data_IF_387715095324
#
_entry.id   IF_387715095324
#
_cell.length_a   1.000
_cell.length_b   1.000
_cell.length_c   1.000
_cell.angle_alpha   90.00
_cell.angle_beta   90.00
_cell.angle_gamma   90.00
#
_symmetry.space_group_name_H-M   'P 1'
#
loop_
_entity.id
_entity.type
_entity.pdbx_description
1 polymer ?
#
# COMPACT_ATOMS: atom_id res chain seq x y z
N UNK A 1 -26.21 27.74 -3.07
CA UNK A 1 -24.57 27.90 -1.63
C UNK A 1 -23.82 26.78 -2.19
N UNK A 2 -22.91 26.55 -2.53
CA UNK A 2 -22.12 25.61 -2.59
C UNK A 2 -21.56 25.01 -1.02
N UNK A 3 -22.10 24.27 -0.45
CA UNK A 3 -21.72 23.69 0.82
C UNK A 3 -20.37 22.96 0.58
N UNK A 4 -19.54 23.43 1.25
CA UNK A 4 -17.77 22.95 1.39
C UNK A 4 -17.73 22.03 2.45
N UNK A 5 -18.16 20.34 2.43
CA UNK A 5 -18.01 19.58 3.55
C UNK A 5 -16.58 19.74 4.19
N UNK A 6 -16.41 20.10 4.98
CA UNK A 6 -15.59 20.36 6.13
C UNK A 6 -15.21 18.55 6.45
N UNK A 7 -14.09 18.11 6.77
CA UNK A 7 -13.64 16.71 6.26
C UNK A 7 -13.99 16.57 7.66
N UNK A 8 -14.76 15.38 8.18
CA UNK A 8 -14.81 15.14 9.18
C UNK A 8 -13.58 14.07 9.57
N UNK A 9 -12.50 15.07 10.39
CA UNK A 9 -11.29 13.80 10.66
C UNK A 9 -11.79 12.80 11.65
N UNK A 10 -13.12 12.09 11.59
CA UNK A 10 -13.15 11.15 12.68
C UNK A 10 -11.88 9.90 12.46
N UNK A 11 -11.39 9.38 11.02
CA UNK A 11 -10.36 8.42 10.62
C UNK A 11 -8.87 9.91 10.34
N UNK A 12 -7.77 9.31 10.89
CA UNK A 12 -6.69 10.69 10.81
C UNK A 12 -6.35 9.74 9.38
N UNK A 13 -6.23 10.49 8.59
CA UNK A 13 -5.26 9.75 7.18
C UNK A 13 -3.67 10.37 7.56
N UNK A 14 -3.30 9.32 7.25
CA UNK A 14 -1.08 9.47 7.56
C UNK A 14 -1.00 10.02 6.20
N UNK A 15 -0.59 11.23 6.19
CA UNK A 15 0.00 11.92 4.09
C UNK A 15 1.12 11.06 4.01
N UNK A 16 1.60 10.63 4.72
CA UNK A 16 2.69 9.50 4.44
C UNK A 16 2.60 8.05 4.01
N UNK A 17 1.45 7.73 4.25
CA UNK A 17 1.04 6.17 3.73
C UNK A 17 0.12 6.27 2.77
N UNK A 18 -0.32 7.86 2.18
CA UNK A 18 -1.20 7.85 1.07
C UNK A 18 -0.48 7.36 0.16
N UNK A 19 1.02 7.44 -0.10
CA UNK A 19 1.36 6.73 -1.24
C UNK A 19 0.94 5.25 -1.53
N UNK A 20 0.71 4.60 -0.52
CA UNK A 20 0.13 2.86 -0.39
C UNK A 20 -1.08 3.12 -0.30
N UNK A 21 -1.97 3.37 -0.13
CA UNK A 21 -3.65 3.47 -0.58
C UNK A 21 -3.87 3.45 -1.84
N UNK A 22 -3.53 3.80 -2.88
CA UNK A 22 -3.73 4.29 -4.47
C UNK A 22 -3.61 2.45 -4.83
N UNK A 23 -2.40 2.11 -4.48
CA UNK A 23 -1.86 0.67 -4.70
C UNK A 23 -2.89 -0.38 -4.22
N UNK A 24 -3.50 -0.02 -3.06
CA UNK A 24 -4.04 -0.91 -2.58
C UNK A 24 -5.39 -1.17 -3.37
N UNK A 25 -5.99 0.04 -2.97
CA UNK A 25 -7.72 0.12 -4.01
C UNK A 25 -7.90 -0.43 -5.32
N UNK A 26 -6.86 0.47 -6.08
CA UNK A 26 -6.51 0.10 -7.73
C UNK A 26 -6.94 -1.88 -7.75
N UNK A 27 -5.86 -2.40 -7.14
CA UNK A 27 -6.10 -3.60 -7.16
C UNK A 27 -7.39 -4.41 -7.11
N UNK A 28 -8.13 -4.20 -5.89
CA UNK A 28 -9.59 -4.27 -5.79
C UNK A 28 -10.47 -3.82 -6.58
N UNK A 29 -10.42 -2.87 -7.54
CA UNK A 29 -10.99 -2.61 -8.11
C UNK A 29 -10.63 -3.17 -9.14
N UNK A 30 -9.68 -3.64 -9.77
CA UNK A 30 -8.83 -4.40 -11.06
C UNK A 30 -9.76 -6.30 -10.84
N UNK A 31 -9.65 -6.61 -9.70
CA UNK A 31 -10.41 -7.69 -9.57
C UNK A 31 -11.94 -7.90 -9.15
N UNK A 32 -12.36 -6.64 -8.74
CA UNK A 32 -13.95 -6.08 -9.13
C UNK A 32 -14.57 -6.51 -10.54
N UNK A 33 -13.34 -5.76 -11.54
CA UNK A 33 -14.02 -5.71 -12.91
C UNK A 33 -13.37 -7.38 -13.54
N UNK A 34 -13.00 -8.07 -13.05
CA UNK A 34 -12.73 -9.40 -13.19
C UNK A 34 -13.64 -10.16 -13.34
N UNK A 35 -13.96 -10.20 -11.62
CA UNK A 35 -15.55 -10.42 -11.51
C UNK A 35 -16.44 -10.24 -12.38
N UNK A 36 -17.01 -9.33 -12.57
CA UNK A 36 -17.72 -8.81 -13.27
C UNK A 36 -17.66 -9.03 -14.53
N UNK A 37 -17.23 -9.30 -15.10
CA UNK A 37 -16.35 -9.94 -16.89
C UNK A 37 -16.36 -11.20 -16.69
N UNK A 38 -16.08 -12.44 -15.62
CA UNK A 38 -16.52 -12.98 -15.85
C UNK A 38 -17.95 -13.76 -15.66
N UNK A 39 -18.51 -12.91 -14.58
CA UNK A 39 -19.62 -13.18 -14.39
C UNK A 39 -21.17 -13.03 -15.40
N UNK A 40 -20.82 -11.81 -16.19
CA UNK A 40 -21.34 -11.22 -17.72
C UNK A 40 -20.93 -11.79 -19.18
N UNK A 41 -19.64 -11.48 -19.01
CA UNK A 41 -19.03 -12.18 -20.65
C UNK A 41 -19.30 -13.19 -20.65
N UNK A 42 -18.75 -14.08 -20.49
CA UNK A 42 -18.08 -15.46 -19.89
C UNK A 42 -20.27 -16.65 -20.11
N UNK A 43 -21.30 -16.41 -19.10
CA UNK A 43 -22.28 -16.83 -19.84
C UNK A 43 -23.12 -16.44 -20.72
N UNK A 44 -23.03 -15.12 -21.73
CA UNK A 44 -23.44 -14.67 -22.34
C UNK A 44 -22.72 -15.27 -23.96
N UNK A 45 -21.01 -15.62 -23.75
CA UNK A 45 -20.34 -16.63 -24.55
C UNK A 45 -20.41 -17.81 -24.52
N UNK A 46 -20.69 -18.37 -23.31
CA UNK A 46 -21.33 -19.86 -23.67
C UNK A 46 -22.73 -19.66 -23.48
N UNK A 47 -23.63 -19.03 -23.54
CA UNK A 47 -24.63 -19.48 -24.30
C UNK A 47 -25.08 -19.41 -25.78
N UNK A 48 -24.09 -18.50 -26.35
CA UNK A 48 -24.23 -18.13 -27.72
C UNK A 48 -23.14 -18.96 -28.23
N UNK A 49 -21.94 -19.83 -27.50
CA UNK A 49 -21.33 -21.02 -27.97
C UNK A 49 -22.25 -22.12 -28.24
N UNK A 50 -22.89 -22.52 -26.57
CA UNK A 50 -23.35 -23.79 -26.84
C UNK A 50 -24.59 -23.79 -27.62
N UNK A 51 -24.68 -22.62 -28.06
CA UNK A 51 -26.36 -23.05 -29.00
C UNK A 51 -25.68 -23.09 -30.59
N UNK A 52 -24.30 -23.12 -30.59
CA UNK A 52 -23.48 -23.42 -31.91
C UNK A 52 -23.17 -24.43 -32.13
N UNK A 53 -22.43 -25.10 -30.79
CA UNK A 53 -21.54 -26.32 -30.46
C UNK A 53 -22.10 -27.65 -29.87
N UNK A 54 -23.07 -27.40 -28.88
CA UNK A 54 -23.57 -28.57 -28.39
C UNK A 54 -22.92 -29.22 -27.29
N UNK A 55 -22.21 -28.14 -26.48
CA UNK A 55 -21.29 -28.60 -25.50
C UNK A 55 -21.69 -29.11 -24.55
N UNK A 56 -22.10 -30.12 -23.56
CA UNK A 56 -22.14 -30.64 -22.24
C UNK A 56 -21.15 -29.91 -21.33
N UNK A 57 -21.71 -29.19 -20.13
CA UNK A 57 -21.44 -29.10 -18.79
C UNK A 57 -20.07 -27.91 -19.21
N UNK A 58 -20.42 -26.52 -19.71
CA UNK A 58 -19.03 -25.77 -19.37
C UNK A 58 -19.31 -24.69 -17.64
N UNK A 59 -19.79 -25.07 -17.20
CA UNK A 59 -19.86 -24.60 -15.93
C UNK A 59 -18.73 -25.28 -14.70
N UNK A 60 -17.83 -26.03 -14.81
CA UNK A 60 -17.12 -26.43 -13.68
C UNK A 60 -15.98 -25.43 -13.68
N UNK A 61 -15.31 -25.30 -14.67
CA UNK A 61 -14.81 -24.05 -15.24
C UNK A 61 -14.60 -22.50 -14.32
N UNK A 62 -15.91 -22.13 -14.54
CA UNK A 62 -16.84 -21.09 -13.96
C UNK A 62 -16.61 -21.04 -11.84
N UNK A 63 -16.92 -21.99 -11.93
CA UNK A 63 -17.33 -22.12 -10.20
C UNK A 63 -15.66 -22.52 -9.50
N UNK A 64 -14.98 -23.34 -10.70
CA UNK A 64 -13.25 -23.23 -9.66
C UNK A 64 -12.69 -22.05 -9.37
N UNK A 65 -12.78 -20.71 -10.67
CA UNK A 65 -12.30 -19.66 -11.03
C UNK A 65 -13.43 -18.30 -10.06
N UNK A 66 -14.31 -18.73 -10.08
CA UNK A 66 -15.14 -17.98 -8.79
C UNK A 66 -14.99 -18.13 -7.15
N UNK A 67 -14.27 -19.14 -7.25
CA UNK A 67 -14.13 -19.61 -5.71
C UNK A 67 -12.49 -19.27 -5.68
N UNK A 68 -11.35 -18.81 -6.53
CA UNK A 68 -10.43 -18.05 -7.02
C UNK A 68 -10.10 -16.72 -6.44
N UNK A 69 -11.05 -16.25 -7.16
CA UNK A 69 -11.22 -14.29 -6.68
C UNK A 69 -11.18 -13.83 -5.24
N UNK A 70 -12.31 -14.94 -4.47
CA UNK A 70 -12.16 -14.12 -2.80
C UNK A 70 -11.09 -14.28 -2.39
N UNK A 71 -9.76 -15.68 -2.67
CA UNK A 71 -8.54 -16.02 -1.64
C UNK A 71 -7.87 -14.65 -1.97
N UNK A 72 -7.54 -14.92 -3.59
CA UNK A 72 -6.81 -13.48 -3.90
C UNK A 72 -7.15 -11.82 -3.40
N UNK A 73 -8.42 -11.99 -2.86
CA UNK A 73 -8.51 -10.57 -2.40
C UNK A 73 -8.24 -10.64 -0.63
N UNK A 74 -8.40 -11.75 -0.35
CA UNK A 74 -8.38 -12.30 1.38
C UNK A 74 -6.60 -11.67 1.27
N UNK A 75 -5.48 -12.92 0.31
CA UNK A 75 -4.34 -12.65 0.18
C UNK A 75 -3.83 -10.41 0.42
N UNK A 76 -4.53 -10.34 -0.97
CA UNK A 76 -4.29 -8.80 -1.06
C UNK A 76 -4.36 -7.55 0.21
N UNK A 77 -5.87 -7.82 0.70
CA UNK A 77 -5.89 -7.31 2.01
C UNK A 77 -5.05 -7.58 3.03
N UNK A 78 -4.87 -8.74 3.67
CA UNK A 78 -3.63 -9.07 4.54
C UNK A 78 -2.06 -8.25 3.55
N UNK A 79 -1.68 -8.78 2.86
CA UNK A 79 -0.45 -8.19 2.19
C UNK A 79 -0.33 -6.68 2.36
N UNK A 80 -1.18 -5.99 1.80
CA UNK A 80 -1.67 -4.87 1.63
C UNK A 80 -1.71 -4.27 2.97
N UNK A 81 -2.18 -4.41 3.80
CA UNK A 81 -2.71 -4.11 5.58
C UNK A 81 -1.11 -4.42 6.04
N UNK A 82 -0.53 -5.63 5.62
CA UNK A 82 1.06 -5.47 6.36
C UNK A 82 1.64 -4.43 5.80
N UNK A 83 1.72 -4.54 4.95
CA UNK A 83 2.68 -3.52 4.05
C UNK A 83 2.40 -2.19 4.47
N UNK A 84 1.24 -1.78 4.49
CA UNK A 84 0.82 -0.26 5.26
C UNK A 84 1.35 -0.11 6.28
N UNK A 85 1.79 -1.61 7.53
CA UNK A 85 1.98 -1.11 8.67
C UNK A 85 3.20 -0.87 8.85
N UNK A 86 4.33 -1.75 7.77
CA UNK A 86 5.57 -1.68 8.04
C UNK A 86 6.24 -0.97 6.94
N UNK A 87 5.55 0.11 6.12
CA UNK A 87 5.79 1.01 5.31
C UNK A 87 7.38 2.34 5.91
N UNK A 88 6.69 2.83 7.12
CA UNK A 88 7.72 3.65 7.29
C UNK A 88 8.93 2.72 7.80
N UNK A 89 9.19 1.69 8.29
CA UNK A 89 10.05 0.76 8.68
C UNK A 89 10.61 0.49 7.73
N UNK A 90 10.22 -0.43 6.72
CA UNK A 90 10.88 -0.18 5.31
C UNK A 90 11.49 0.71 4.34
N UNK A 91 11.05 1.53 4.37
CA UNK A 91 11.60 2.70 4.33
C UNK A 91 12.95 3.64 5.18
N UNK A 92 12.58 3.29 6.32
CA UNK A 92 13.47 3.59 7.14
C UNK A 92 15.15 2.46 7.31
N UNK A 93 14.76 1.53 6.98
CA UNK A 93 15.71 0.65 6.71
C UNK A 93 16.32 0.60 5.59
N UNK A 94 15.87 0.46 4.30
CA UNK A 94 16.01 0.57 2.81
C UNK A 94 17.02 1.70 2.66
N UNK A 95 16.50 3.30 3.35
CA UNK A 95 17.36 4.18 3.24
C UNK A 95 18.67 3.80 3.96
N UNK A 96 19.16 3.67 5.25
CA UNK A 96 19.99 2.96 5.87
C UNK A 96 20.88 2.31 5.47
N UNK A 97 20.42 1.48 4.46
CA UNK A 97 21.51 0.07 3.97
C UNK A 97 21.55 0.86 2.40
N UNK A 98 21.09 1.39 1.59
CA UNK A 98 21.64 2.23 0.44
C UNK A 98 22.38 3.57 0.52
N UNK A 99 22.66 4.07 1.90
CA UNK A 99 23.33 4.96 2.56
C UNK A 99 24.68 3.96 2.40
N UNK A 100 24.55 3.12 3.54
CA UNK A 100 25.80 2.09 3.11
C UNK A 100 26.33 1.59 2.49
N UNK A 101 25.60 0.66 1.42
CA UNK A 101 25.64 0.49 0.18
C UNK A 101 26.79 1.51 -0.95
N UNK A 102 26.04 2.72 -0.82
CA UNK A 102 26.78 3.93 -1.53
C UNK A 102 27.79 4.38 -1.11
N UNK A 103 27.89 4.17 -0.07
CA UNK A 103 29.58 4.90 0.78
C UNK A 103 30.71 3.86 0.14
N UNK A 104 30.38 2.47 0.61
CA UNK A 104 31.17 1.37 -0.21
C UNK A 104 31.53 1.39 -1.60
N UNK A 105 30.53 1.90 -2.03
CA UNK A 105 30.89 1.67 -3.33
C UNK A 105 31.78 2.56 -4.02
N UNK A 106 31.16 4.18 -3.68
CA UNK A 106 31.83 5.33 -4.21
C UNK A 106 33.24 5.28 -3.49
N UNK A 107 33.98 4.14 -2.73
CA UNK A 107 35.19 4.46 -1.76
C UNK A 107 35.27 5.47 -1.20
N UNK A 108 33.92 6.71 -0.90
CA UNK A 108 34.26 7.68 -0.08
C UNK A 108 35.17 7.28 1.38
N UNK A 109 36.40 7.74 1.30
CA UNK A 109 37.04 7.76 2.55
C UNK A 109 37.30 9.13 2.96
N UNK A 110 37.40 10.36 2.38
CA UNK A 110 37.58 11.59 2.54
C UNK A 110 36.74 12.59 2.20
N UNK A 111 36.23 13.60 3.32
CA UNK A 111 35.05 14.14 2.72
C UNK A 111 35.02 15.58 1.77
N UNK A 112 36.26 15.71 1.50
CA UNK A 112 36.48 16.77 -0.04
C UNK A 112 36.03 15.68 -0.83
N UNK A 113 36.09 14.35 -1.15
CA UNK A 113 35.15 13.36 -2.25
C UNK A 113 33.84 13.57 -1.80
N UNK A 114 33.05 13.46 -0.93
CA UNK A 114 31.68 13.71 -0.72
C UNK A 114 31.75 15.17 -1.47
N UNK A 115 31.78 16.13 -1.30
CA UNK A 115 31.57 17.58 -1.90
C UNK A 115 31.36 17.95 -3.59
N UNK A 116 32.18 16.77 -4.33
CA UNK A 116 31.80 16.88 -5.68
C UNK A 116 29.97 16.61 -6.18
N UNK A 117 30.08 18.11 -6.74
CA UNK A 117 28.68 18.17 -6.84
C UNK A 117 27.83 17.10 -7.76
N UNK A 118 28.26 15.58 -8.48
CA UNK A 118 27.06 14.79 -8.56
C UNK A 118 27.36 13.26 -7.03
N UNK A 119 27.60 13.61 -6.38
CA UNK A 119 28.06 13.04 -5.29
C UNK A 119 26.93 13.48 -4.18
N UNK A 120 26.49 15.10 -4.31
CA UNK A 120 26.30 15.85 -3.34
C UNK A 120 24.33 15.60 -3.58
N UNK A 121 24.00 15.20 -4.66
CA UNK A 121 23.08 14.96 -5.24
C UNK A 121 22.18 13.80 -4.76
N UNK A 122 23.13 13.08 -4.69
CA UNK A 122 22.56 11.37 -4.25
C UNK A 122 22.08 11.41 -2.54
N UNK A 123 23.46 12.66 -2.30
CA UNK A 123 23.49 12.12 -1.03
C UNK A 123 22.17 13.03 -0.33
N UNK A 124 21.84 13.97 -0.58
CA UNK A 124 20.68 15.08 -0.19
C UNK A 124 19.12 14.14 -0.70
N UNK A 125 19.25 13.30 -2.19
CA UNK A 125 18.30 12.77 -1.74
C UNK A 125 18.34 11.68 -0.90
N UNK A 126 19.05 10.74 -0.68
CA UNK A 126 19.41 9.90 0.57
C UNK A 126 18.52 10.61 1.77
N UNK A 127 19.02 11.73 2.15
CA UNK A 127 19.07 12.53 3.25
C UNK A 127 17.61 13.05 3.06
N UNK A 128 17.04 13.00 2.16
CA UNK A 128 15.35 13.23 1.75
C UNK A 128 14.56 12.33 2.28
N UNK A 129 15.48 10.86 1.80
CA UNK A 129 14.16 9.96 1.68
C UNK A 129 14.41 9.45 3.09
N UNK A 130 15.36 9.65 4.28
CA UNK A 130 15.44 9.22 5.59
C UNK A 130 14.76 9.93 6.46
N UNK A 131 14.79 11.23 6.21
CA UNK A 131 13.94 12.12 6.95
C UNK A 131 12.22 12.23 6.66
N UNK A 132 11.89 11.30 5.36
CA UNK A 132 10.55 11.23 5.24
C UNK A 132 10.13 10.18 6.23
N UNK A 133 11.50 8.90 5.79
CA UNK A 133 11.00 7.62 6.81
C UNK A 133 10.70 8.24 8.49
N UNK A 134 11.61 9.46 8.92
CA UNK A 134 11.53 9.39 10.34
C UNK A 134 10.20 10.05 10.52
N UNK A 135 9.57 10.95 9.92
CA UNK A 135 8.55 12.31 9.43
C UNK A 135 7.49 11.23 9.87
N UNK A 136 7.28 9.65 8.64
CA UNK A 136 6.83 9.14 8.59
C UNK A 136 5.79 8.17 10.06
N UNK A 137 7.36 7.60 10.92
CA UNK A 137 7.48 6.97 12.09
C UNK A 137 7.01 7.79 13.52
N UNK A 138 7.39 9.33 13.52
CA UNK A 138 7.42 10.10 14.34
C UNK A 138 5.91 10.08 15.06
N UNK A 139 5.30 10.70 13.51
CA UNK A 139 4.00 10.72 13.61
C UNK A 139 2.91 9.52 14.03
N UNK A 140 3.61 8.24 14.04
CA UNK A 140 2.61 7.18 14.47
C UNK A 140 2.76 6.89 15.96
N UNK A 141 4.32 7.07 16.45
CA UNK A 141 4.52 7.47 17.66
C UNK A 141 3.30 8.54 18.72
N UNK A 142 3.28 9.37 18.26
CA UNK A 142 2.44 9.92 18.92
C UNK A 142 0.72 10.12 18.69
N UNK A 143 0.68 9.13 17.57
CA UNK A 143 -0.52 8.70 18.21
C UNK A 143 -1.01 7.72 19.05
N UNK A 144 -0.52 6.84 18.74
CA UNK A 144 0.03 5.62 20.18
C UNK A 144 -0.01 6.06 21.48
N UNK A 145 0.93 7.27 21.88
CA UNK A 145 1.07 7.95 23.27
C UNK A 145 -0.11 8.40 23.16
N UNK A 146 -0.99 9.56 22.64
CA UNK A 146 -2.40 9.80 22.53
C UNK A 146 -4.09 9.07 22.99
N UNK A 147 -3.29 7.91 22.42
CA UNK A 147 -4.53 6.61 22.22
C UNK A 147 -4.54 6.19 23.83
N UNK A 148 -3.23 5.63 24.59
CA UNK A 148 -3.00 5.06 25.47
C UNK A 148 -3.47 6.35 26.61
N UNK A 149 -3.20 7.70 26.18
CA UNK A 149 -3.70 8.81 27.53
C UNK A 149 -5.27 8.54 27.54
N UNK A 150 -5.76 8.45 26.04
CA UNK A 150 -7.38 8.75 26.30
C UNK A 150 -8.04 7.07 26.93
N UNK A 151 -6.94 6.19 27.12
CA UNK A 151 -7.86 5.17 27.48
C UNK A 151 -7.17 4.61 28.98
N UNK A 152 -6.38 5.41 29.06
CA UNK A 152 -6.42 5.60 30.82
C UNK A 152 -7.02 6.75 31.46
N UNK A 153 -7.85 8.06 30.96
CA UNK A 153 -8.24 8.37 31.00
C UNK A 153 -10.11 8.02 31.23
N UNK A 154 -10.60 7.17 30.16
CA UNK A 154 -11.51 6.59 30.43
C UNK A 154 -11.96 5.22 31.75
N UNK A 155 -10.46 4.47 31.93
CA UNK A 155 -10.15 3.78 33.28
C UNK A 155 -9.69 4.62 34.44
N UNK A 156 -10.07 5.90 34.45
CA UNK A 156 -9.30 7.22 36.05
C UNK A 156 -10.37 7.75 35.92
N UNK A 157 -12.05 7.68 35.02
CA UNK A 157 -13.21 8.61 35.54
C UNK A 157 -14.19 7.55 35.62
N UNK A 158 -14.30 6.43 36.54
CA UNK A 158 -15.09 5.81 37.21
C UNK A 158 -15.18 5.58 38.96
#
# INVERSE_FOLDING_TARGET
MLYNPSPDYITTLHCTQEAVYPLYTIVFIYYAFCLLFMMLLRPFLVKKIQWILYIPNPFESIYTALFFFPVLTVLQAVAGGLLYYAFPYIVLVSSLVNLAVYLVFAKIEIYSDLIRKDRLLVLFSHWFLHAYGIIALSRKDQFEEDLIFLILDINLGL
#
